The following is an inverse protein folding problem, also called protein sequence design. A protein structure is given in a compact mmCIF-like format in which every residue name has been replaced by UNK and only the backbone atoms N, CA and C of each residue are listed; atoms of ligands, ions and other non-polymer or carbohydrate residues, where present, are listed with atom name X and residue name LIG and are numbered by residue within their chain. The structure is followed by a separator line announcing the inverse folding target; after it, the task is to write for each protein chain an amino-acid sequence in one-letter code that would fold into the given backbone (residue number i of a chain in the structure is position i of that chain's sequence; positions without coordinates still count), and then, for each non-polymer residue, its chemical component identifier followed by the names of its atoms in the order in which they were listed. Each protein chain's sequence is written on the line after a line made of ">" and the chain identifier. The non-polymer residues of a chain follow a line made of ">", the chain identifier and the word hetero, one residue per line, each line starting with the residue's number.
data_IF_510790694749
#
_entry.id   IF_510790694749
#
_cell.length_a   1.000
_cell.length_b   1.000
_cell.length_c   1.000
_cell.angle_alpha   90.00
_cell.angle_beta   90.00
_cell.angle_gamma   90.00
#
_symmetry.space_group_name_H-M   'P 1'
#
loop_
_entity.id
_entity.type
_entity.pdbx_description
1 polymer ?
#
# COMPACT_ATOMS: atom_id res chain seq x y z
N UNK A 1 14.77 47.68 12.83
CA UNK A 1 13.40 47.85 13.56
C UNK A 1 12.58 46.93 12.54
N UNK A 2 13.35 46.10 11.94
CA UNK A 2 12.74 45.34 11.22
C UNK A 2 11.97 43.56 12.00
N UNK A 3 12.96 43.03 13.09
CA UNK A 3 12.26 41.88 13.41
C UNK A 3 10.74 41.45 14.50
N UNK A 4 10.97 43.09 15.23
CA UNK A 4 9.20 42.83 15.49
C UNK A 4 7.55 43.09 14.63
N UNK A 5 7.75 42.88 13.80
CA UNK A 5 7.00 43.02 12.80
C UNK A 5 6.88 41.49 12.26
N UNK A 6 7.85 41.02 11.93
CA UNK A 6 7.54 39.56 11.34
C UNK A 6 7.19 38.40 12.95
N UNK A 7 7.73 38.78 13.75
CA UNK A 7 7.02 37.98 15.00
C UNK A 7 6.01 38.15 15.41
N UNK A 8 5.05 39.16 15.03
CA UNK A 8 3.47 39.97 15.22
C UNK A 8 2.66 39.01 14.38
N UNK A 9 3.31 38.28 12.98
CA UNK A 9 2.78 37.71 11.74
C UNK A 9 2.60 36.44 11.98
N UNK A 10 3.92 35.56 12.68
CA UNK A 10 3.84 34.72 12.94
C UNK A 10 2.77 34.15 13.75
N UNK A 11 2.73 34.75 15.42
CA UNK A 11 2.10 34.57 16.29
C UNK A 11 0.54 34.95 15.75
N UNK A 12 -0.09 35.48 15.14
CA UNK A 12 -1.47 35.75 14.19
C UNK A 12 -1.84 34.47 13.58
N UNK A 13 -1.12 34.29 12.59
CA UNK A 13 -0.67 32.95 11.63
C UNK A 13 -1.25 31.56 12.93
N UNK A 14 -0.64 31.49 14.01
CA UNK A 14 -0.70 30.14 14.80
C UNK A 14 -2.00 30.24 15.55
N UNK A 15 -2.46 31.32 16.02
CA UNK A 15 -3.60 31.88 16.83
C UNK A 15 -4.44 31.30 15.81
N UNK A 16 -4.13 31.34 14.68
CA UNK A 16 -5.94 31.36 13.77
C UNK A 16 -5.96 29.95 13.40
N UNK A 17 -4.28 29.23 12.83
CA UNK A 17 -4.55 28.16 12.94
C UNK A 17 -4.81 27.14 14.32
N UNK A 18 -4.83 27.37 15.53
CA UNK A 18 -5.38 26.99 16.67
C UNK A 18 -7.05 27.07 16.64
N UNK A 19 -7.46 28.15 16.16
CA UNK A 19 -8.49 28.59 16.33
C UNK A 19 -9.44 27.24 15.32
N UNK A 20 -9.24 27.63 14.44
CA UNK A 20 -9.59 26.26 13.39
C UNK A 20 -9.31 24.70 13.40
N UNK A 21 -8.35 24.45 13.99
CA UNK A 21 -8.24 23.18 14.46
C UNK A 21 -9.19 23.11 16.18
N UNK A 22 -9.63 23.74 17.29
CA UNK A 22 -10.77 23.53 17.50
C UNK A 22 -12.70 23.75 17.28
N UNK A 23 -12.54 24.43 16.15
CA UNK A 23 -13.51 24.30 15.83
C UNK A 23 -13.81 22.82 14.80
N UNK A 24 -12.54 22.73 14.13
CA UNK A 24 -12.76 20.95 13.36
C UNK A 24 -12.66 20.26 14.65
N UNK A 25 -12.21 20.38 15.69
CA UNK A 25 -12.83 18.72 16.95
C UNK A 25 -13.90 19.28 17.42
N UNK A 26 -14.75 20.64 17.55
CA UNK A 26 -15.82 20.55 17.91
C UNK A 26 -16.88 20.15 16.75
N UNK A 27 -16.76 20.32 15.74
CA UNK A 27 -17.45 19.53 14.53
C UNK A 27 -17.78 18.09 14.58
N UNK A 28 -16.77 17.26 15.60
CA UNK A 28 -16.54 15.74 15.41
C UNK A 28 -16.89 15.64 16.70
N UNK A 29 -17.16 16.63 17.69
CA UNK A 29 -17.55 16.30 18.55
C UNK A 29 -19.35 16.32 19.31
N UNK A 30 -19.80 17.43 18.43
CA UNK A 30 -21.43 16.92 18.25
C UNK A 30 -22.11 16.15 17.61
N UNK A 31 -21.43 15.82 16.58
CA UNK A 31 -22.41 14.88 15.77
C UNK A 31 -22.80 13.63 16.74
N UNK A 32 -23.20 13.63 17.54
CA UNK A 32 -24.06 12.40 18.31
C UNK A 32 -24.39 11.81 17.07
N UNK A 33 -23.79 10.59 16.73
CA UNK A 33 -24.48 9.81 16.02
C UNK A 33 -25.31 8.98 16.86
N UNK A 34 -26.77 9.28 16.87
CA UNK A 34 -28.04 8.93 17.03
C UNK A 34 -28.02 7.63 16.14
N UNK A 35 -28.18 6.59 16.82
CA UNK A 35 -28.45 5.29 15.72
C UNK A 35 -29.36 5.12 15.29
N UNK A 36 -29.57 6.03 13.55
CA UNK A 36 -30.58 5.74 13.21
C UNK A 36 -30.79 4.15 12.79
N UNK A 37 -31.46 3.24 13.64
CA UNK A 37 -31.71 2.04 13.50
C UNK A 37 -33.42 2.20 12.51
N UNK A 38 -32.78 2.70 10.77
CA UNK A 38 -34.29 2.56 9.95
C UNK A 38 -33.68 0.81 9.34
N UNK A 39 -34.55 0.28 10.39
CA UNK A 39 -34.27 -1.33 10.23
C UNK A 39 -35.59 -1.18 8.46
N UNK A 40 -34.75 -0.80 7.66
CA UNK A 40 -35.53 -1.49 6.12
C UNK A 40 -36.38 -2.58 6.41
N UNK A 41 -37.66 -2.62 7.39
CA UNK A 41 -38.22 -3.69 6.90
C UNK A 41 -38.09 -4.39 5.67
N UNK A 42 -37.24 -4.89 5.04
CA UNK A 42 -37.55 -5.53 3.51
C UNK A 42 -38.34 -6.40 3.90
N UNK A 43 -39.47 -6.30 3.55
CA UNK A 43 -40.61 -7.66 3.35
C UNK A 43 -40.08 -8.77 2.68
N UNK A 44 -39.61 -9.71 3.30
CA UNK A 44 -39.49 -10.67 3.10
C UNK A 44 -40.54 -11.39 2.65
N UNK A 45 -40.88 -11.43 0.81
CA UNK A 45 -42.02 -11.75 0.68
C UNK A 45 -41.72 -13.24 -0.14
N UNK A 46 -41.63 -14.25 0.90
CA UNK A 46 -41.31 -15.31 -0.06
C UNK A 46 -42.64 -15.85 -0.10
N UNK A 47 -43.06 -15.17 -1.42
CA UNK A 47 -43.95 -15.64 -2.23
C UNK A 47 -43.59 -16.90 -3.04
N UNK A 48 -43.97 -18.32 -2.34
CA UNK A 48 -43.89 -19.58 -2.68
C UNK A 48 -44.12 -19.70 -4.00
N UNK A 49 -44.93 -19.24 -4.63
CA UNK A 49 -45.63 -19.00 -6.31
C UNK A 49 -44.55 -18.19 -6.71
N UNK A 50 -44.04 -17.27 -6.18
CA UNK A 50 -43.08 -16.62 -7.13
C UNK A 50 -41.10 -17.10 -6.74
N UNK A 51 -41.40 -18.30 -6.39
CA UNK A 51 -39.83 -18.70 -5.69
C UNK A 51 -40.07 -20.06 -6.97
N UNK A 52 -41.15 -20.92 -7.04
CA UNK A 52 -41.23 -21.46 -7.48
C UNK A 52 -41.28 -21.57 -9.34
N UNK A 53 -41.93 -20.15 -9.63
CA UNK A 53 -41.96 -20.09 -11.02
C UNK A 53 -40.52 -19.59 -11.44
N UNK A 54 -39.64 -18.77 -10.47
CA UNK A 54 -38.19 -18.35 -10.93
C UNK A 54 -37.83 -20.03 -11.04
N UNK A 55 -37.72 -20.93 -9.97
CA UNK A 55 -37.23 -22.25 -10.59
C UNK A 55 -37.38 -22.65 -11.52
N UNK A 56 -38.52 -22.99 -11.93
CA UNK A 56 -39.19 -23.70 -13.25
C UNK A 56 -38.92 -22.62 -13.95
N UNK A 57 -38.56 -21.29 -14.44
CA UNK A 57 -38.07 -20.73 -15.50
C UNK A 57 -36.71 -20.99 -15.68
N UNK A 58 -35.76 -21.06 -14.25
CA UNK A 58 -34.31 -21.25 -14.93
C UNK A 58 -34.29 -22.83 -14.97
N UNK A 59 -35.08 -23.82 -14.90
CA UNK A 59 -35.21 -25.14 -15.01
C UNK A 59 -35.36 -25.33 -16.53
N UNK A 60 -36.37 -24.12 -16.85
CA UNK A 60 -36.59 -24.44 -18.37
C UNK A 60 -35.31 -23.47 -19.05
N UNK A 61 -34.82 -22.87 -18.98
CA UNK A 61 -33.30 -21.76 -19.82
C UNK A 61 -32.67 -23.63 -19.62
N UNK A 62 -31.79 -23.63 -18.15
CA UNK A 62 -31.48 -25.07 -17.82
C UNK A 62 -31.41 -26.32 -19.39
N UNK A 63 -33.06 -26.63 -19.28
CA UNK A 63 -33.16 -27.71 -20.30
C UNK A 63 -33.07 -27.25 -21.83
N UNK A 64 -33.17 -25.93 -21.93
CA UNK A 64 -33.28 -25.18 -23.69
C UNK A 64 -32.19 -25.43 -24.01
N UNK A 65 -31.00 -24.81 -23.19
CA UNK A 65 -29.50 -24.55 -23.14
C UNK A 65 -28.83 -26.13 -23.13
N UNK A 66 -29.30 -27.08 -22.15
CA UNK A 66 -28.71 -28.00 -22.73
C UNK A 66 -28.97 -28.89 -24.07
N UNK A 67 -30.20 -28.79 -24.26
CA UNK A 67 -30.96 -29.36 -25.60
C UNK A 67 -30.03 -28.45 -27.08
N UNK A 68 -30.05 -27.00 -26.45
CA UNK A 68 -29.09 -26.02 -27.69
C UNK A 68 -27.68 -26.32 -27.61
N UNK A 69 -27.37 -26.79 -26.64
CA UNK A 69 -25.91 -27.36 -26.48
C UNK A 69 -25.77 -28.79 -27.14
N UNK A 70 -26.27 -29.79 -26.64
CA UNK A 70 -26.46 -31.30 -27.27
C UNK A 70 -26.94 -30.95 -28.87
N UNK A 71 -27.69 -30.21 -29.23
CA UNK A 71 -27.69 -30.25 -30.89
C UNK A 71 -26.54 -29.34 -31.23
N UNK A 72 -25.83 -28.46 -30.60
CA UNK A 72 -24.82 -27.60 -31.29
C UNK A 72 -23.66 -28.98 -31.09
N UNK A 73 -23.08 -29.91 -30.28
CA UNK A 73 -22.44 -30.98 -29.86
C UNK A 73 -22.77 -31.50 -31.05
N UNK A 74 -23.95 -32.20 -31.35
CA UNK A 74 -24.68 -33.12 -32.39
C UNK A 74 -24.56 -32.94 -33.80
N UNK A 75 -24.71 -31.94 -34.20
CA UNK A 75 -24.56 -30.75 -35.49
C UNK A 75 -22.93 -31.28 -35.82
N UNK A 76 -21.95 -30.80 -34.42
CA UNK A 76 -20.73 -30.50 -34.37
C UNK A 76 -19.93 -31.67 -35.31
N UNK A 77 -20.73 -32.40 -34.43
CA UNK A 77 -20.15 -34.33 -34.43
C UNK A 77 -20.22 -34.71 -35.89
N UNK A 78 -21.71 -34.65 -36.47
CA UNK A 78 -21.80 -34.51 -37.78
C UNK A 78 -21.42 -33.98 -39.09
N UNK A 79 -20.61 -32.61 -38.74
CA UNK A 79 -20.31 -32.15 -39.61
C UNK A 79 -18.14 -32.47 -39.46
N UNK A 80 -18.05 -33.25 -38.17
CA UNK A 80 -16.49 -33.43 -38.02
C UNK A 80 -16.28 -34.89 -39.04
N UNK A 81 -16.08 -33.90 -40.51
CA UNK A 81 -15.24 -34.80 -41.73
C UNK A 81 -14.30 -33.65 -41.66
N UNK A 82 -13.25 -34.01 -41.90
CA UNK A 82 -12.02 -33.18 -42.09
C UNK A 82 -12.26 -32.74 -43.43
N UNK A 83 -11.11 -31.57 -43.35
CA UNK A 83 -11.23 -31.00 -44.77
C UNK A 83 -10.69 -31.67 -45.54
N UNK A 84 -9.82 -32.89 -45.27
CA UNK A 84 -8.87 -33.33 -46.18
C UNK A 84 -9.84 -34.85 -46.62
N UNK A 85 -11.12 -35.28 -45.87
CA UNK A 85 -11.70 -35.69 -45.92
C UNK A 85 -12.74 -35.71 -47.10
N UNK A 86 -12.72 -34.19 -47.32
CA UNK A 86 -13.85 -33.60 -48.34
C UNK A 86 -13.21 -33.52 -49.61
N UNK A 87 -12.01 -33.21 -49.66
CA UNK A 87 -11.34 -33.08 -50.49
C UNK A 87 -10.78 -34.36 -51.09
N UNK A 88 -10.82 -35.84 -50.43
CA UNK A 88 -10.85 -36.92 -51.33
C UNK A 88 -11.82 -37.67 -51.80
N UNK A 89 -13.26 -37.05 -51.26
CA UNK A 89 -14.04 -37.20 -51.22
C UNK A 89 -14.87 -36.44 -52.84
N UNK A 90 -14.54 -35.06 -52.84
CA UNK A 90 -14.14 -34.54 -54.33
C UNK A 90 -13.37 -35.22 -55.57
N UNK A 91 -12.09 -35.43 -55.24
CA UNK A 91 -11.09 -36.21 -55.70
C UNK A 91 -11.88 -37.68 -56.45
N UNK A 92 -12.06 -38.41 -55.61
CA UNK A 92 -12.70 -39.76 -56.08
C UNK A 92 -14.39 -39.42 -57.32
N UNK A 93 -14.82 -38.30 -56.88
CA UNK A 93 -16.03 -37.90 -57.78
C UNK A 93 -15.81 -37.13 -59.29
N UNK A 94 -14.69 -36.35 -58.74
CA UNK A 94 -13.93 -35.80 -60.08
C UNK A 94 -13.49 -36.73 -60.99
N UNK A 95 -13.03 -38.05 -60.40
CA UNK A 95 -11.84 -39.15 -61.14
C UNK A 95 -13.97 -39.80 -62.10
N UNK A 96 -14.34 -40.03 -61.12
CA UNK A 96 -15.68 -40.53 -61.98
C UNK A 96 -16.26 -39.92 -62.94
N UNK A 97 -16.64 -38.88 -62.77
CA UNK A 97 -16.42 -38.14 -64.10
C UNK A 97 -15.94 -37.42 -65.39
N UNK A 98 -14.56 -37.75 -65.15
CA UNK A 98 -13.77 -37.35 -65.98
C UNK A 98 -13.26 -39.01 -66.46
N UNK A 99 -13.30 -40.22 -66.05
CA UNK A 99 -12.70 -41.57 -66.19
C UNK A 99 -13.50 -42.49 -66.53
N UNK A 100 -14.63 -42.47 -65.66
CA UNK A 100 -15.80 -43.52 -66.03
C UNK A 100 -17.30 -43.15 -66.69
N UNK A 101 -17.91 -43.93 -67.21
CA UNK A 101 -18.65 -43.71 -68.45
C UNK A 101 -20.20 -44.28 -68.01
N UNK A 102 -20.91 -42.67 -67.71
CA UNK A 102 -22.35 -42.98 -66.74
C UNK A 102 -23.49 -42.08 -67.61
N UNK A 103 -24.64 -42.06 -67.58
CA UNK A 103 -25.58 -41.18 -67.89
C UNK A 103 -25.83 -40.10 -67.11
N UNK A 104 -25.95 -39.25 -67.91
CA UNK A 104 -25.84 -37.61 -67.76
C UNK A 104 -27.10 -37.07 -66.08
N UNK A 105 -27.70 -37.85 -66.19
CA UNK A 105 -28.64 -37.50 -64.82
C UNK A 105 -27.66 -37.81 -63.45
N UNK A 106 -26.79 -39.36 -63.95
CA UNK A 106 -26.21 -39.32 -62.18
C UNK A 106 -24.64 -38.27 -62.55
N UNK A 107 -24.04 -37.69 -63.71
CA UNK A 107 -23.15 -36.71 -63.61
C UNK A 107 -23.25 -35.91 -63.11
N UNK A 108 -24.73 -34.89 -62.95
CA UNK A 108 -25.49 -33.62 -62.82
C UNK A 108 -25.66 -33.74 -61.15
N UNK A 109 -25.58 -35.44 -60.63
CA UNK A 109 -25.92 -35.10 -59.25
C UNK A 109 -24.83 -35.18 -58.62
N UNK A 110 -23.68 -35.64 -59.36
CA UNK A 110 -22.73 -35.57 -58.61
C UNK A 110 -21.80 -34.28 -58.87
N UNK A 111 -22.34 -33.40 -60.04
CA UNK A 111 -21.83 -31.73 -59.86
C UNK A 111 -22.32 -31.61 -58.80
N UNK A 112 -23.40 -31.84 -58.23
CA UNK A 112 -24.22 -31.07 -57.66
C UNK A 112 -23.73 -31.02 -56.10
N UNK A 113 -23.44 -32.27 -55.76
CA UNK A 113 -22.71 -32.32 -54.85
C UNK A 113 -21.34 -32.25 -54.48
N UNK A 114 -20.36 -31.63 -55.76
CA UNK A 114 -19.38 -31.46 -55.35
C UNK A 114 -19.37 -30.12 -55.31
N UNK A 115 -19.95 -29.61 -55.47
CA UNK A 115 -20.59 -28.32 -54.96
C UNK A 115 -20.81 -27.84 -54.28
N UNK A 116 -21.76 -28.77 -53.49
CA UNK A 116 -22.27 -28.84 -51.88
C UNK A 116 -21.07 -28.77 -51.04
N UNK A 117 -20.22 -29.87 -50.92
CA UNK A 117 -18.83 -30.35 -50.84
C UNK A 117 -17.57 -28.88 -50.54
N UNK A 118 -17.19 -28.23 -52.07
CA UNK A 118 -16.49 -27.68 -52.08
C UNK A 118 -17.49 -26.22 -50.92
N UNK A 119 -18.67 -25.77 -51.05
CA UNK A 119 -19.22 -24.80 -49.82
C UNK A 119 -18.84 -25.06 -48.74
N UNK A 120 -18.98 -26.49 -48.30
CA UNK A 120 -18.97 -26.77 -46.80
C UNK A 120 -17.67 -26.68 -46.37
N UNK A 121 -16.19 -27.33 -47.57
CA UNK A 121 -14.78 -26.86 -47.18
C UNK A 121 -14.42 -25.45 -46.93
N UNK A 122 -14.93 -24.65 -47.37
CA UNK A 122 -14.87 -23.21 -47.27
C UNK A 122 -15.32 -22.67 -46.20
N UNK A 123 -16.46 -23.20 -46.11
CA UNK A 123 -16.85 -23.17 -44.28
C UNK A 123 -16.63 -23.32 -43.07
N UNK A 124 -15.87 -25.42 -43.37
CA UNK A 124 -15.06 -25.18 -42.00
C UNK A 124 -13.49 -24.65 -41.99
N UNK A 125 -13.31 -24.39 -43.10
CA UNK A 125 -11.77 -23.48 -43.26
C UNK A 125 -11.70 -22.46 -42.74
N UNK A 126 -12.85 -21.55 -42.90
CA UNK A 126 -13.48 -20.19 -42.12
C UNK A 126 -13.60 -20.25 -40.42
N UNK A 127 -14.32 -21.45 -40.45
CA UNK A 127 -14.34 -21.86 -38.96
C UNK A 127 -13.24 -22.37 -37.95
N UNK A 128 -12.46 -22.78 -38.81
CA UNK A 128 -11.39 -23.44 -37.96
C UNK A 128 -10.53 -22.16 -37.75
N UNK A 129 -10.39 -21.44 -38.75
CA UNK A 129 -9.05 -20.21 -38.00
C UNK A 129 -9.55 -19.63 -36.81
N UNK A 130 -11.11 -19.22 -36.95
CA UNK A 130 -12.16 -18.76 -35.41
C UNK A 130 -11.78 -19.64 -34.49
N UNK A 131 -11.47 -20.41 -35.07
CA UNK A 131 -11.51 -21.56 -33.32
C UNK A 131 -9.72 -21.88 -33.01
N UNK A 132 -8.80 -21.54 -33.63
CA UNK A 132 -7.74 -21.45 -33.49
C UNK A 132 -7.53 -20.20 -32.54
N UNK A 133 -7.92 -18.86 -33.22
CA UNK A 133 -8.07 -17.84 -32.49
C UNK A 133 -8.71 -17.52 -31.35
N UNK A 134 -9.39 -18.61 -30.77
CA UNK A 134 -10.56 -18.82 -29.62
C UNK A 134 -9.25 -19.26 -28.74
N UNK A 135 -8.71 -20.41 -28.99
CA UNK A 135 -7.40 -21.36 -28.30
C UNK A 135 -6.05 -20.41 -27.76
N UNK A 136 -5.73 -19.76 -28.84
CA UNK A 136 -4.65 -18.77 -29.01
C UNK A 136 -5.19 -17.69 -27.39
N UNK A 137 -6.43 -16.70 -27.28
CA UNK A 137 -7.01 -16.39 -26.17
C UNK A 137 -7.13 -17.00 -24.85
N UNK A 138 -7.57 -18.50 -25.21
CA UNK A 138 -7.78 -18.85 -24.44
C UNK A 138 -6.39 -18.92 -23.07
N UNK A 139 -5.45 -19.84 -24.24
CA UNK A 139 -3.98 -20.30 -23.37
C UNK A 139 -3.35 -18.35 -22.70
N UNK A 140 -3.78 -17.66 -23.62
CA UNK A 140 -3.03 -16.14 -23.63
C UNK A 140 -3.87 -15.94 -21.83
N UNK A 141 -4.89 -16.16 -21.73
CA UNK A 141 -5.78 -15.37 -20.34
C UNK A 141 -4.99 -16.56 -19.52
N UNK A 142 -4.56 -17.89 -19.33
CA UNK A 142 -4.74 -18.68 -18.86
C UNK A 142 -2.73 -18.28 -18.00
N UNK A 143 -2.04 -17.90 -18.81
CA UNK A 143 -0.85 -17.44 -18.65
C UNK A 143 -1.08 -16.22 -17.78
N UNK A 144 -2.22 -15.08 -18.46
CA UNK A 144 -2.12 -14.08 -17.09
C UNK A 144 -2.90 -14.35 -16.04
N UNK A 145 -3.92 -15.21 -15.84
CA UNK A 145 -4.11 -15.89 -14.18
C UNK A 145 -3.08 -16.19 -13.47
N UNK A 146 -2.27 -17.01 -14.16
CA UNK A 146 -1.39 -17.27 -13.87
C UNK A 146 0.20 -16.30 -13.04
N UNK A 147 0.00 -15.46 -13.47
CA UNK A 147 1.13 -14.25 -13.46
C UNK A 147 0.51 -13.10 -12.30
N UNK A 148 -1.01 -13.29 -12.38
CA UNK A 148 -1.76 -12.34 -11.48
C UNK A 148 -1.66 -13.17 -9.90
N UNK A 149 -1.88 -14.66 -10.38
CA UNK A 149 -2.00 -15.29 -8.73
C UNK A 149 -0.09 -15.01 -8.06
N UNK A 150 0.88 -14.75 -8.70
CA UNK A 150 1.63 -14.64 -8.62
C UNK A 150 2.04 -13.53 -7.75
N UNK A 151 1.58 -12.20 -8.47
CA UNK A 151 1.21 -11.02 -8.36
C UNK A 151 1.16 -10.86 -6.78
N UNK A 152 -0.55 -11.93 -6.45
CA UNK A 152 -1.47 -11.48 -5.27
C UNK A 152 -0.34 -12.08 -4.09
N UNK A 153 0.45 -13.32 -4.25
CA UNK A 153 0.96 -14.07 -3.33
C UNK A 153 2.77 -12.50 -2.72
N UNK A 154 3.18 -11.78 -4.02
CA UNK A 154 3.87 -10.82 -3.34
C UNK A 154 3.79 -9.76 -3.04
N UNK A 155 2.56 -9.60 -3.41
CA UNK A 155 1.64 -8.20 -2.56
C UNK A 155 1.32 -8.78 -1.11
N UNK A 156 0.89 -9.92 -1.01
CA UNK A 156 0.54 -10.37 0.15
C UNK A 156 1.93 -10.52 0.92
N UNK A 157 2.87 -10.89 0.66
CA UNK A 157 4.13 -11.06 1.14
C UNK A 157 4.38 -9.23 1.94
N UNK A 158 4.52 -8.93 0.65
CA UNK A 158 4.96 -6.95 1.03
C UNK A 158 4.30 -7.00 2.26
N UNK A 159 3.02 -6.76 1.91
CA UNK A 159 1.81 -6.70 3.21
C UNK A 159 2.32 -6.98 4.63
N UNK A 160 2.74 -8.07 4.85
CA UNK A 160 3.66 -8.35 5.94
C UNK A 160 4.70 -7.91 6.36
N UNK A 161 5.48 -7.66 5.58
CA UNK A 161 6.75 -7.12 5.45
C UNK A 161 6.57 -5.43 6.33
N UNK A 162 5.97 -4.62 5.59
CA UNK A 162 5.40 -3.32 5.71
C UNK A 162 4.73 -3.21 7.31
N UNK A 163 3.88 -4.15 7.50
CA UNK A 163 3.34 -4.03 8.99
C UNK A 163 3.97 -4.73 10.02
N UNK A 164 5.83 -5.47 9.47
CA UNK A 164 6.90 -5.39 10.43
C UNK A 164 7.43 -4.26 10.60
N UNK A 165 7.82 -3.41 9.17
CA UNK A 165 8.72 -2.48 9.36
C UNK A 165 8.18 -1.18 10.10
N UNK A 166 6.80 -0.92 10.32
CA UNK A 166 5.69 -0.18 10.82
C UNK A 166 5.75 -0.53 12.25
N UNK A 167 5.99 -1.26 12.88
CA UNK A 167 6.10 -1.86 14.22
C UNK A 167 7.33 -1.79 14.59
N UNK A 168 8.57 -1.86 14.06
CA UNK A 168 10.19 -1.82 14.07
C UNK A 168 10.27 0.14 14.45
N UNK A 169 9.74 0.46 13.62
CA UNK A 169 9.89 2.23 13.58
C UNK A 169 9.15 2.62 14.47
N UNK A 170 7.83 2.30 14.67
CA UNK A 170 7.00 2.99 16.21
C UNK A 170 8.35 2.58 16.96
N UNK A 171 8.43 1.22 17.49
CA UNK A 171 8.82 0.99 18.43
C UNK A 171 10.18 1.86 18.54
N UNK A 172 11.60 2.13 17.40
CA UNK A 172 12.11 3.17 17.42
C UNK A 172 12.29 4.34 17.78
N UNK A 173 11.05 4.86 17.12
CA UNK A 173 10.24 6.67 17.73
C UNK A 173 9.92 6.40 19.46
N UNK A 174 9.53 5.69 19.30
CA UNK A 174 9.25 5.57 20.84
C UNK A 174 10.58 5.63 21.54
N UNK A 175 11.29 4.89 21.85
CA UNK A 175 12.75 4.50 22.08
C UNK A 175 13.39 6.32 21.87
N UNK A 176 13.51 7.17 20.75
CA UNK A 176 14.35 7.99 20.73
C UNK A 176 13.34 8.89 21.30
N UNK A 177 12.42 9.05 21.55
CA UNK A 177 11.77 10.14 22.25
C UNK A 177 11.81 10.10 23.83
N UNK A 178 11.84 8.73 24.22
CA UNK A 178 12.74 8.63 25.90
C UNK A 178 13.86 9.08 25.91
N UNK A 179 14.89 8.35 25.13
CA UNK A 179 16.05 8.98 24.96
C UNK A 179 16.23 10.52 24.82
N UNK A 180 16.00 11.27 24.16
CA UNK A 180 15.33 12.58 23.85
C UNK A 180 15.14 13.36 25.08
N UNK A 181 14.00 12.86 25.75
CA UNK A 181 13.72 13.36 27.19
C UNK A 181 14.64 12.93 28.24
N UNK A 182 15.22 12.03 28.52
CA UNK A 182 16.24 11.89 29.27
C UNK A 182 17.75 13.02 28.94
N UNK A 183 18.37 13.09 27.74
CA UNK A 183 18.85 14.18 27.17
C UNK A 183 18.74 15.54 27.74
N UNK A 184 17.14 15.81 27.83
CA UNK A 184 16.72 17.11 28.28
C UNK A 184 17.08 17.50 29.43
N UNK A 185 16.67 16.57 29.95
CA UNK A 185 16.78 16.48 31.43
C UNK A 185 17.90 16.87 32.35
N UNK A 186 19.41 15.62 31.37
CA UNK A 186 20.86 15.62 31.84
C UNK A 186 20.81 17.33 31.42
N UNK A 187 20.63 17.67 30.36
CA UNK A 187 21.24 19.20 29.98
C UNK A 187 20.66 20.12 30.89
N UNK A 188 19.45 19.94 31.13
CA UNK A 188 18.87 21.14 32.30
C UNK A 188 19.63 21.33 33.46
N UNK A 189 20.08 19.76 33.63
CA UNK A 189 21.15 19.35 35.21
C UNK A 189 22.59 19.82 34.79
N UNK A 190 22.93 19.87 33.67
CA UNK A 190 24.22 20.08 33.53
C UNK A 190 24.16 21.99 33.66
N UNK A 191 23.15 22.48 33.05
CA UNK A 191 22.95 24.00 32.90
C UNK A 191 22.92 24.38 34.58
N UNK A 192 21.94 24.00 35.34
CA UNK A 192 21.70 24.28 36.78
C UNK A 192 22.90 24.29 37.12
N UNK A 193 23.78 23.31 37.49
CA UNK A 193 25.07 23.08 37.89
C UNK A 193 26.09 24.22 37.36
N UNK A 194 26.33 24.68 36.13
CA UNK A 194 26.86 25.44 35.65
C UNK A 194 26.89 26.75 36.28
N UNK A 195 25.87 27.43 36.26
CA UNK A 195 24.95 28.22 36.69
C UNK A 195 25.78 28.31 38.11
N UNK A 196 25.41 26.94 39.05
CA UNK A 196 25.87 27.33 40.83
C UNK A 196 27.45 27.80 40.47
N UNK A 197 27.80 26.78 39.68
CA UNK A 197 29.12 27.18 39.62
C UNK A 197 29.74 28.48 39.28
N UNK A 198 29.32 29.04 38.39
CA UNK A 198 29.47 30.61 38.10
C UNK A 198 29.08 31.65 39.56
N UNK A 199 28.02 31.58 39.83
CA UNK A 199 27.62 32.03 41.49
C UNK A 199 28.89 31.94 42.14
N UNK A 200 29.22 30.58 42.55
CA UNK A 200 30.43 30.15 43.46
C UNK A 200 31.43 30.80 43.01
N UNK A 201 32.10 30.83 41.40
CA UNK A 201 33.07 31.73 41.12
C UNK A 201 32.93 33.46 41.48
N UNK A 202 32.03 33.50 41.21
CA UNK A 202 31.17 35.23 41.35
C UNK A 202 31.96 35.60 42.91
N UNK A 203 31.39 34.76 43.69
CA UNK A 203 31.38 35.00 45.15
C UNK A 203 32.80 34.72 45.57
N UNK A 204 33.57 34.09 45.03
CA UNK A 204 35.20 34.00 45.19
C UNK A 204 35.88 35.02 45.05
N UNK A 205 35.50 35.64 43.49
CA UNK A 205 35.76 37.07 43.33
C UNK A 205 35.85 37.77 44.09
N UNK A 206 34.55 38.50 44.66
CA UNK A 206 34.09 38.98 45.57
C UNK A 206 34.49 39.43 47.23
N UNK A 207 34.42 37.75 47.66
CA UNK A 207 35.64 38.21 48.76
C UNK A 207 37.16 38.45 48.28
N UNK A 208 38.02 37.82 47.53
CA UNK A 208 39.29 38.39 47.14
C UNK A 208 39.35 40.12 46.87
N UNK A 209 38.14 40.51 46.45
CA UNK A 209 38.65 42.34 46.05
C UNK A 209 38.42 42.87 47.28
N UNK A 210 37.25 42.37 48.38
CA UNK A 210 36.93 42.79 49.66
C UNK A 210 38.65 42.44 50.75
N UNK A 211 38.90 41.55 50.39
CA UNK A 211 40.76 41.62 50.74
C UNK A 211 41.81 41.78 50.44
N UNK A 212 41.90 42.39 49.32
CA UNK A 212 42.89 43.08 48.61
C UNK A 212 42.19 44.67 49.04
N UNK A 213 40.98 44.98 49.52
CA UNK A 213 40.42 46.37 49.96
C UNK A 213 41.01 46.63 51.39
N UNK A 214 40.91 45.24 52.39
CA UNK A 214 41.24 45.55 53.95
C UNK A 214 42.22 45.36 53.59
N UNK A 215 43.15 44.88 53.37
CA UNK A 215 44.80 45.20 53.03
C UNK A 215 45.57 46.28 52.71
N UNK A 216 44.44 46.96 51.44
CA UNK A 216 45.08 48.65 51.25
C UNK A 216 44.73 49.24 52.41
N UNK A 217 43.71 49.33 53.12
CA UNK A 217 43.50 50.20 54.48
C UNK A 217 43.73 49.87 55.65
N UNK A 218 45.16 48.85 55.87
CA UNK A 218 45.30 48.47 57.22
C UNK A 218 46.89 49.88 57.09
N UNK A 219 47.01 50.49 58.41
CA UNK A 219 47.98 50.95 58.51
C UNK A 219 49.46 50.52 58.35
N UNK A 220 50.45 50.58 57.68
CA UNK A 220 51.75 50.03 57.42
C UNK A 220 52.75 49.76 58.66
N UNK A 221 52.11 50.32 60.09
CA UNK A 221 52.96 49.34 60.61
C UNK A 221 52.47 48.36 61.45
N UNK A 222 51.49 47.75 60.79
CA UNK A 222 50.24 46.46 60.90
C UNK A 222 50.79 45.38 59.68
N UNK A 223 50.78 45.87 58.64
CA UNK A 223 51.63 45.17 57.32
C UNK A 223 53.27 44.32 58.16
N UNK A 224 54.06 45.62 58.63
CA UNK A 224 55.44 44.68 59.04
C UNK A 224 55.36 43.62 59.42
N UNK A 225 54.34 43.97 61.00
CA UNK A 225 54.34 42.56 61.96
C UNK A 225 53.99 41.20 61.18
N UNK A 226 53.03 41.51 60.29
CA UNK A 226 52.06 40.27 59.50
C UNK A 226 53.42 39.32 58.66
N UNK A 227 53.94 40.03 58.40
CA UNK A 227 54.95 39.62 56.94
C UNK A 227 56.14 39.07 58.03
N UNK A 228 56.41 40.07 59.21
CA UNK A 228 57.72 38.99 60.25
C UNK A 228 57.07 37.91 60.77
N UNK A 229 55.83 37.58 61.31
CA UNK A 229 55.02 36.31 61.68
C UNK A 229 54.77 34.94 60.56
N UNK A 230 54.39 35.63 59.22
CA UNK A 230 54.51 34.84 58.59
C UNK A 230 56.15 34.13 58.08
N UNK A 231 57.31 35.11 58.19
CA UNK A 231 58.62 34.60 57.67
C UNK A 231 59.22 33.42 59.47
N UNK A 232 58.23 33.75 59.95
CA UNK A 232 58.77 33.03 61.56
C UNK A 232 58.03 31.69 61.58
N UNK A 233 56.84 31.82 61.15
CA UNK A 233 56.48 30.09 60.36
C UNK A 233 56.80 29.37 59.24
N UNK A 234 57.28 29.88 58.10
CA UNK A 234 58.29 29.46 56.92
C UNK A 234 58.78 28.78 57.40
N UNK A 235 59.91 29.54 58.14
CA UNK A 235 61.30 28.98 59.13
C UNK A 235 61.09 27.63 59.98
N UNK A 236 59.68 27.56 60.17
CA UNK A 236 59.11 26.50 61.44
C UNK A 236 58.87 25.12 60.47
N UNK A 237 58.92 24.58 59.48
CA UNK A 237 58.07 23.51 58.56
C UNK A 237 58.99 23.00 57.77
N UNK A 238 60.26 23.65 57.51
CA UNK A 238 61.75 22.69 57.29
C UNK A 238 62.43 21.99 58.37
N UNK A 239 61.93 22.07 59.47
CA UNK A 239 62.63 21.57 60.56
C UNK A 239 61.96 19.99 60.67
N UNK A 240 61.11 19.37 59.81
CA UNK A 240 60.59 17.93 59.77
C UNK A 240 60.86 17.03 58.59
N UNK A 241 61.99 16.80 58.09
CA UNK A 241 62.53 15.77 56.89
C UNK A 241 63.49 15.48 57.65
#
# INVERSE_FOLDING_TARGET
>A
MVNQSVNKLTLKGFRKMRAYNLHLRKVDAEVVKKPFHFLIKIPRYVDYKFKEQIRLAQLQVEERTQDAIRATIQMKRETSISIDDINDRIHNMEHMIQHETMPLKEEKQLIREIKQLKLLREQLSSQMGRQDEHQQTSDQRDRSEERFKLLKQELDSLRKNLLQAEKITKAAKDKYLDENEKLRKLQSQFKAADDLREEAYAHLQSLKKELYEKVLSLPLHCISISFSALGNKLLRIDKWY
#
